data_IF_845403481018
#
_entry.id   IF_845403481018
#
_cell.length_a   1.000
_cell.length_b   1.000
_cell.length_c   1.000
_cell.angle_alpha   90.00
_cell.angle_beta   90.00
_cell.angle_gamma   90.00
#
_symmetry.space_group_name_H-M   'P 1'
#
loop_
_entity.id
_entity.type
_entity.pdbx_description
1 polymer ?
#
# COMPACT_ATOMS: atom_id res chain seq x y z
N UNK A 1 22.06 4.67 -2.81
CA UNK A 1 21.86 5.01 -1.11
C UNK A 1 22.78 5.53 -0.53
N UNK A 2 22.49 6.59 0.28
CA UNK A 2 23.03 7.47 0.99
C UNK A 2 23.17 7.43 2.65
N UNK A 3 23.83 7.92 2.85
CA UNK A 3 23.94 7.77 4.69
C UNK A 3 22.73 8.16 5.28
N UNK A 4 21.54 8.18 5.72
CA UNK A 4 20.32 9.48 6.25
C UNK A 4 21.80 10.33 7.12
N UNK A 5 20.97 11.90 7.13
CA UNK A 5 21.28 12.77 8.04
C UNK A 5 20.56 12.85 9.43
N UNK A 6 19.63 12.23 9.64
CA UNK A 6 19.18 12.41 11.03
C UNK A 6 19.39 11.32 11.66
N UNK A 7 19.74 11.90 12.89
CA UNK A 7 20.37 11.22 13.97
C UNK A 7 19.71 10.06 14.71
N UNK A 8 18.62 10.39 14.97
CA UNK A 8 17.55 9.83 15.52
C UNK A 8 17.46 8.18 14.40
N UNK A 9 17.27 8.45 12.90
CA UNK A 9 17.08 7.45 12.49
C UNK A 9 18.39 6.47 12.30
N UNK A 10 19.91 7.43 12.16
CA UNK A 10 21.03 6.98 12.53
C UNK A 10 21.00 5.40 13.58
N UNK A 11 20.26 6.26 15.07
CA UNK A 11 20.64 5.51 16.18
C UNK A 11 19.56 4.06 16.11
N UNK A 12 18.30 4.94 15.42
CA UNK A 12 17.24 3.62 15.34
C UNK A 12 18.27 2.37 14.43
N UNK A 13 18.57 2.32 13.52
CA UNK A 13 19.21 1.45 12.50
C UNK A 13 20.59 1.02 13.47
N UNK A 14 21.15 1.52 13.98
CA UNK A 14 22.64 0.93 15.00
C UNK A 14 21.69 0.34 15.76
N UNK A 15 21.08 0.22 16.38
CA UNK A 15 20.60 -0.35 17.62
C UNK A 15 19.52 -1.45 17.45
N UNK A 16 18.93 -1.69 16.13
CA UNK A 16 18.33 -2.87 15.19
C UNK A 16 18.55 -4.17 15.51
N UNK A 17 18.13 -4.75 15.94
CA UNK A 17 18.17 -6.12 16.59
C UNK A 17 17.53 -7.43 15.21
N UNK A 18 16.08 -7.15 15.48
CA UNK A 18 15.27 -7.60 14.10
C UNK A 18 14.56 -6.99 13.77
N UNK A 19 14.99 -7.11 12.26
CA UNK A 19 13.71 -6.52 10.67
C UNK A 19 13.08 -7.23 10.68
N UNK A 20 11.77 -7.65 10.87
CA UNK A 20 10.85 -8.49 10.34
C UNK A 20 9.78 -7.51 9.30
N UNK A 21 9.83 -8.15 7.53
CA UNK A 21 9.61 -7.97 6.93
C UNK A 21 8.43 -8.67 6.56
N UNK A 22 7.28 -7.96 6.48
CA UNK A 22 5.68 -8.85 6.36
C UNK A 22 5.34 -8.40 4.58
N UNK A 23 4.48 -9.27 3.85
CA UNK A 23 4.04 -9.95 2.84
C UNK A 23 5.42 -9.73 2.16
N UNK A 24 6.70 -10.54 2.29
CA UNK A 24 7.95 -10.17 1.18
C UNK A 24 7.59 -11.04 0.22
N UNK A 25 6.37 -11.30 -0.25
CA UNK A 25 6.17 -11.91 -1.56
C UNK A 25 5.64 -11.00 -2.42
N UNK A 26 5.59 -9.45 -2.17
CA UNK A 26 5.76 -8.00 -2.79
C UNK A 26 6.11 -7.27 -2.68
N UNK A 27 7.69 -7.56 -2.29
CA UNK A 27 9.00 -6.71 -2.37
C UNK A 27 10.02 -7.51 -3.31
N UNK A 28 10.36 -5.99 -4.03
CA UNK A 28 11.44 -6.71 -5.08
C UNK A 28 12.74 -6.21 -4.72
N UNK A 29 13.18 -7.23 -5.78
CA UNK A 29 15.28 -7.77 -5.65
C UNK A 29 15.55 -6.28 -4.70
N UNK A 30 15.63 -5.21 -6.19
CA UNK A 30 16.31 -3.87 -5.88
C UNK A 30 15.70 -3.58 -4.48
N UNK A 31 15.03 -3.46 -4.06
CA UNK A 31 14.16 -3.26 -3.19
C UNK A 31 14.99 -3.73 -1.65
N UNK A 32 15.07 -5.05 -1.67
CA UNK A 32 15.44 -5.77 -0.47
C UNK A 32 16.87 -5.44 -0.28
N UNK A 33 17.56 -5.27 -1.59
CA UNK A 33 19.03 -4.79 -1.75
C UNK A 33 19.20 -3.56 -1.09
N UNK A 34 18.30 -2.78 -1.64
CA UNK A 34 18.48 -1.46 -0.63
C UNK A 34 18.28 -1.01 0.79
N UNK A 35 17.32 -2.38 1.27
CA UNK A 35 16.82 -1.92 2.65
C UNK A 35 18.36 -2.96 3.55
N UNK A 36 19.20 -3.54 2.44
CA UNK A 36 20.07 -4.21 3.26
C UNK A 36 21.31 -3.66 2.79
N UNK A 37 22.00 -2.83 2.40
CA UNK A 37 22.38 -1.98 2.16
C UNK A 37 22.83 -0.22 3.04
N UNK A 38 21.44 -0.13 3.44
CA UNK A 38 21.18 1.06 4.55
C UNK A 38 21.50 0.29 5.53
N UNK A 39 21.30 -0.63 6.15
CA UNK A 39 21.37 -1.10 7.20
C UNK A 39 23.05 -1.32 7.17
N UNK A 40 24.00 -1.84 6.15
CA UNK A 40 24.95 -2.14 5.97
C UNK A 40 25.81 -0.89 6.50
N UNK A 41 25.49 0.47 5.83
CA UNK A 41 25.87 1.75 5.93
C UNK A 41 26.24 1.98 7.45
N UNK A 42 24.33 2.06 7.86
CA UNK A 42 24.59 2.73 8.96
C UNK A 42 24.89 1.68 10.22
N UNK A 43 25.63 0.29 10.09
CA UNK A 43 26.25 0.20 11.09
C UNK A 43 27.48 -0.09 11.06
N UNK A 44 28.04 -0.04 9.49
CA UNK A 44 28.78 -0.20 9.37
C UNK A 44 30.10 -1.55 9.14
N UNK A 45 29.15 -2.73 9.08
CA UNK A 45 29.31 -3.84 8.70
C UNK A 45 28.56 -4.64 6.82
N UNK A 46 29.67 -4.79 6.42
CA UNK A 46 29.40 -5.53 5.33
C UNK A 46 28.85 -7.06 4.83
N UNK A 47 28.04 -7.46 6.42
CA UNK A 47 27.43 -8.67 5.96
C UNK A 47 25.70 -8.09 5.53
N UNK A 48 25.34 -9.26 4.80
CA UNK A 48 23.88 -8.91 4.83
C UNK A 48 23.13 -7.91 5.76
N UNK A 49 22.02 -7.47 5.33
CA UNK A 49 21.11 -6.39 6.63
C UNK A 49 22.06 -6.04 7.90
N UNK A 50 23.29 -5.63 7.65
CA UNK A 50 24.01 -4.78 8.56
C UNK A 50 24.39 -6.31 9.84
N UNK A 51 23.96 -7.43 9.31
CA UNK A 51 24.55 -8.60 10.18
C UNK A 51 22.98 -8.54 11.32
N UNK A 52 22.39 -8.10 11.45
CA UNK A 52 21.19 -8.23 11.96
C UNK A 52 19.95 -9.29 11.89
N UNK A 53 19.16 -9.97 12.69
CA UNK A 53 18.67 -10.99 12.12
C UNK A 53 17.46 -10.28 11.85
N UNK A 54 16.55 -10.95 10.47
CA UNK A 54 15.90 -10.58 9.69
C UNK A 54 14.51 -11.80 9.14
N UNK A 55 13.40 -11.45 9.90
CA UNK A 55 12.13 -12.30 9.65
C UNK A 55 11.52 -11.74 8.68
N UNK A 56 11.51 -12.75 7.52
CA UNK A 56 10.61 -12.27 6.66
C UNK A 56 9.26 -13.36 6.24
N UNK A 57 8.24 -12.73 6.17
CA UNK A 57 6.61 -13.52 6.63
C UNK A 57 6.21 -12.81 4.72
N UNK A 58 5.57 -13.91 4.12
CA UNK A 58 4.62 -13.89 3.17
C UNK A 58 4.16 -15.26 2.60
N UNK A 59 3.59 -15.38 1.34
CA UNK A 59 3.21 -15.75 0.29
C UNK A 59 3.09 -15.73 -0.87
N UNK A 60 4.12 -16.32 -1.74
CA UNK A 60 4.56 -16.39 -2.89
C UNK A 60 3.38 -16.76 -4.29
N UNK A 61 2.10 -17.70 -3.42
CA UNK A 61 1.05 -17.87 -4.49
C UNK A 61 -0.09 -16.72 -4.47
N UNK A 62 0.28 -15.60 -3.72
CA UNK A 62 -0.71 -14.09 -3.28
C UNK A 62 0.29 -13.30 -4.29
N UNK A 63 -0.10 -11.91 -3.97
CA UNK A 63 0.10 -10.87 -5.61
C UNK A 63 1.85 -10.43 -5.37
N UNK A 64 2.28 -10.86 -6.91
CA UNK A 64 3.68 -10.79 -7.19
C UNK A 64 4.07 -9.67 -6.79
N UNK A 65 5.36 -9.10 -7.08
CA UNK A 65 5.88 -7.56 -7.12
C UNK A 65 5.01 -6.66 -7.96
N UNK A 66 4.96 -5.41 -7.88
CA UNK A 66 4.41 -4.56 -8.78
C UNK A 66 5.39 -3.71 -9.88
N UNK A 67 5.99 -3.93 -10.99
CA UNK A 67 7.25 -3.15 -11.15
C UNK A 67 6.39 -2.66 -12.67
N UNK A 68 6.82 -1.54 -13.18
CA UNK A 68 6.83 -0.37 -14.10
C UNK A 68 7.18 -0.83 -15.25
N UNK A 69 6.79 -0.54 -16.22
CA UNK A 69 7.11 -1.19 -17.88
C UNK A 69 8.87 -0.53 -18.18
N UNK A 70 8.89 0.69 -17.26
CA UNK A 70 10.16 1.45 -17.94
C UNK A 70 11.32 0.71 -16.85
N UNK A 71 10.67 0.08 -15.30
CA UNK A 71 11.80 -0.50 -15.04
C UNK A 71 11.93 -2.09 -14.74
N UNK A 72 11.53 -2.77 -15.97
CA UNK A 72 11.51 -4.04 -16.27
C UNK A 72 13.17 -4.35 -16.22
N UNK A 73 13.32 -3.87 -17.47
CA UNK A 73 14.56 -3.98 -18.21
C UNK A 73 15.92 -4.05 -17.48
N UNK A 74 15.72 -2.97 -16.64
CA UNK A 74 16.79 -2.52 -15.44
C UNK A 74 17.11 -3.94 -14.92
N UNK A 75 16.08 -4.09 -14.15
CA UNK A 75 16.07 -5.28 -13.01
C UNK A 75 16.64 -6.86 -13.48
N UNK A 76 15.47 -6.82 -15.13
CA UNK A 76 16.02 -8.16 -15.40
C UNK A 76 17.69 -8.07 -16.05
N UNK A 77 18.51 -7.06 -16.22
CA UNK A 77 19.70 -6.66 -16.43
C UNK A 77 20.60 -7.19 -15.37
N UNK A 78 19.93 -7.01 -14.48
CA UNK A 78 20.67 -7.31 -13.01
C UNK A 78 20.61 -8.71 -11.96
N UNK A 79 18.53 -8.65 -12.13
CA UNK A 79 18.66 -9.94 -11.02
C UNK A 79 17.49 -11.35 -11.92
N UNK A 80 17.86 -11.96 -11.72
CA UNK A 80 17.00 -13.25 -12.66
C UNK A 80 15.72 -13.26 -12.60
N UNK A 81 15.24 -12.75 -11.08
CA UNK A 81 13.49 -12.62 -11.54
C UNK A 81 13.45 -11.13 -10.32
N UNK A 82 11.80 -10.68 -10.55
CA UNK A 82 12.01 -9.37 -9.88
C UNK A 82 11.34 -9.68 -8.20
N UNK A 83 11.80 -10.67 -7.83
CA UNK A 83 11.11 -11.50 -6.42
C UNK A 83 11.98 -11.63 -5.66
N UNK A 84 12.11 -10.96 -4.48
CA UNK A 84 12.98 -10.60 -3.53
C UNK A 84 14.36 -11.92 -3.24
N UNK A 85 13.93 -12.97 -3.45
CA UNK A 85 14.46 -14.43 -3.24
C UNK A 85 16.08 -13.84 -4.39
N UNK A 86 15.51 -13.14 -5.69
CA UNK A 86 16.90 -13.08 -6.67
C UNK A 86 17.69 -11.47 -6.02
N UNK A 87 17.48 -11.16 -4.56
CA UNK A 87 18.66 -10.08 -4.54
C UNK A 87 20.11 -10.90 -3.91
N UNK A 88 20.79 -9.78 -4.05
CA UNK A 88 22.28 -10.58 -3.99
C UNK A 88 22.38 -10.50 -2.54
N UNK A 89 21.70 -9.61 -1.71
CA UNK A 89 22.09 -9.69 -0.39
C UNK A 89 21.04 -10.83 0.28
N UNK A 90 20.08 -11.23 -0.44
CA UNK A 90 19.61 -12.22 -0.21
C UNK A 90 20.22 -13.53 -0.39
N UNK A 91 20.77 -13.66 -1.58
CA UNK A 91 21.36 -14.54 -1.65
C UNK A 91 22.73 -15.07 -0.68
N UNK A 92 23.08 -14.25 -0.48
CA UNK A 92 24.70 -14.21 0.58
C UNK A 92 24.27 -14.42 1.13
N UNK A 93 22.97 -14.75 2.39
CA UNK A 93 22.45 -15.12 3.43
C UNK A 93 23.14 -16.72 3.76
N UNK A 94 23.67 -16.95 4.38
CA UNK A 94 24.46 -18.43 4.46
C UNK A 94 23.46 -18.98 5.72
N UNK A 95 23.45 -20.19 5.84
CA UNK A 95 22.04 -21.58 5.90
C UNK A 95 20.78 -20.63 6.39
N UNK A 96 19.78 -19.72 5.91
CA UNK A 96 18.51 -19.60 6.06
C UNK A 96 17.78 -20.58 6.31
N UNK A 97 16.98 -20.78 7.59
CA UNK A 97 15.71 -20.78 7.62
C UNK A 97 14.78 -20.91 7.09
N UNK A 98 13.90 -22.43 6.89
CA UNK A 98 12.55 -21.88 5.99
C UNK A 98 11.55 -22.65 6.81
N UNK A 99 10.57 -21.89 6.99
CA UNK A 99 9.61 -22.42 7.88
C UNK A 99 8.03 -22.29 7.31
N UNK A 100 6.91 -23.55 6.76
CA UNK A 100 5.93 -23.45 6.05
C UNK A 100 4.95 -23.04 7.29
N UNK A 101 4.01 -22.17 7.16
CA UNK A 101 2.64 -22.67 8.00
C UNK A 101 1.84 -23.39 7.52
N UNK A 102 1.42 -24.51 7.78
CA UNK A 102 0.42 -25.70 7.28
C UNK A 102 -1.52 -25.84 8.08
N UNK A 103 -1.20 -24.77 9.12
CA UNK A 103 -2.44 -24.61 9.91
C UNK A 103 -2.92 -23.39 9.34
N UNK A 104 -4.47 -23.50 9.20
CA UNK A 104 -5.04 -22.09 8.64
C UNK A 104 -6.22 -21.89 9.64
N UNK A 105 -6.03 -20.79 10.69
CA UNK A 105 -7.16 -20.08 12.01
C UNK A 105 -7.81 -19.37 11.27
N UNK A 106 -8.04 -18.72 10.16
CA UNK A 106 -8.92 -17.81 9.39
C UNK A 106 -10.22 -18.88 9.27
N UNK A 107 -10.15 -20.23 8.97
CA UNK A 107 -11.16 -21.00 8.11
C UNK A 107 -10.88 -22.05 8.96
N UNK A 108 -11.15 -22.23 10.49
CA UNK A 108 -11.05 -23.42 11.20
C UNK A 108 -12.49 -23.99 11.09
N UNK A 109 -13.72 -23.71 10.98
CA UNK A 109 -14.63 -24.11 11.20
C UNK A 109 -15.60 -24.22 9.42
N UNK A 110 -14.77 -24.29 8.78
CA UNK A 110 -15.00 -24.78 7.11
C UNK A 110 -13.75 -25.30 6.70
N UNK A 111 -13.07 -26.17 7.04
CA UNK A 111 -12.74 -27.07 5.86
C UNK A 111 -12.92 -26.89 4.65
N UNK A 112 -14.20 -27.76 4.05
CA UNK A 112 -14.30 -27.60 2.72
C UNK A 112 -13.75 -26.70 2.00
N UNK A 113 -14.11 -25.11 2.15
CA UNK A 113 -13.73 -23.70 1.95
C UNK A 113 -12.35 -23.81 1.65
N UNK A 114 -11.70 -24.13 2.93
CA UNK A 114 -10.18 -24.05 3.05
C UNK A 114 -9.46 -25.01 2.00
N UNK A 115 -10.04 -26.19 1.91
CA UNK A 115 -9.39 -27.02 0.85
C UNK A 115 -9.77 -26.29 -0.73
N UNK A 116 -11.19 -25.50 -0.83
CA UNK A 116 -11.16 -25.14 -2.11
C UNK A 116 -10.34 -24.17 -2.65
N UNK A 117 -10.00 -23.26 -1.54
CA UNK A 117 -8.77 -22.14 -1.30
C UNK A 117 -7.60 -22.54 -2.14
N UNK A 118 -7.36 -23.49 -1.61
CA UNK A 118 -5.68 -24.36 -1.63
C UNK A 118 -6.01 -24.89 -2.83
N UNK A 119 -6.76 -25.18 -3.16
CA UNK A 119 -6.45 -25.82 -4.65
C UNK A 119 -6.77 -24.52 -5.36
N UNK A 120 -7.11 -23.60 -5.32
CA UNK A 120 -6.97 -22.57 -6.49
C UNK A 120 -5.82 -22.36 -5.90
N UNK A 121 -5.09 -21.55 -4.88
CA UNK A 121 -3.52 -21.35 -4.51
C UNK A 121 -2.59 -22.09 -5.45
N UNK A 122 -2.73 -23.42 -5.31
CA UNK A 122 -1.62 -24.46 -5.86
C UNK A 122 -2.08 -24.72 -7.23
N UNK A 123 -3.16 -24.56 -7.75
CA UNK A 123 -3.07 -24.70 -9.20
C UNK A 123 -4.10 -25.65 -9.27
N UNK A 124 -4.83 -26.74 -8.26
CA UNK A 124 -5.03 -28.07 -8.63
C UNK A 124 -6.85 -28.08 -8.76
N UNK A 125 -7.18 -28.93 -9.84
CA UNK A 125 -8.85 -28.95 -9.78
C UNK A 125 -9.42 -28.23 -10.15
N UNK A 126 -8.30 -26.80 -10.53
CA UNK A 126 -9.10 -25.47 -10.83
C UNK A 126 -10.53 -25.02 -10.98
N UNK A 127 -10.85 -26.18 -12.49
CA UNK A 127 -11.83 -25.74 -12.92
C UNK A 127 -13.54 -26.11 -11.87
N UNK A 128 -13.21 -27.17 -11.22
CA UNK A 128 -13.86 -28.07 -10.36
C UNK A 128 -14.50 -26.67 -9.26
N UNK A 129 -12.76 -26.31 -8.40
CA UNK A 129 -12.72 -25.55 -7.41
C UNK A 129 -13.47 -24.54 -7.52
N UNK A 130 -13.21 -23.40 -8.58
CA UNK A 130 -14.26 -22.39 -9.18
C UNK A 130 -15.28 -22.32 -9.11
N UNK A 131 -16.14 -23.32 -9.79
CA UNK A 131 -17.10 -23.75 -9.99
C UNK A 131 -18.17 -23.85 -8.89
N UNK A 132 -17.08 -24.79 -7.75
CA UNK A 132 -17.88 -25.06 -6.40
C UNK A 132 -17.88 -23.36 -5.87
N UNK A 133 -16.97 -22.42 -6.00
CA UNK A 133 -16.63 -21.27 -5.18
C UNK A 133 -17.74 -20.21 -5.69
N UNK A 134 -17.94 -20.14 -6.84
CA UNK A 134 -19.34 -19.56 -7.47
C UNK A 134 -20.77 -19.87 -7.62
N UNK A 135 -20.75 -21.51 -6.90
CA UNK A 135 -22.14 -21.82 -6.94
C UNK A 135 -22.51 -21.35 -5.15
N UNK A 136 -21.64 -21.91 -4.51
CA UNK A 136 -21.59 -21.67 -2.94
C UNK A 136 -21.48 -20.32 -2.44
N UNK A 137 -20.62 -19.19 -2.77
CA UNK A 137 -20.90 -18.32 -3.05
C UNK A 137 -21.52 -16.91 -3.62
N UNK A 138 -21.81 -17.48 -4.35
CA UNK A 138 -22.90 -16.52 -5.58
C UNK A 138 -24.10 -16.06 -5.01
N UNK A 139 -24.39 -14.63 -4.06
CA UNK A 139 -25.40 -14.18 -3.79
C UNK A 139 -26.01 -13.04 -4.58
N UNK A 140 -27.52 -13.56 -5.49
CA UNK A 140 -27.45 -12.57 -6.43
C UNK A 140 -28.12 -11.06 -5.39
N UNK A 141 -28.74 -11.30 -4.37
CA UNK A 141 -29.14 -10.81 -3.51
C UNK A 141 -28.36 -9.80 -2.41
N UNK A 142 -27.18 -9.75 -2.68
CA UNK A 142 -26.30 -9.39 -1.57
C UNK A 142 -26.21 -7.55 -1.34
N UNK A 143 -26.03 -7.44 -0.37
CA UNK A 143 -26.51 -6.15 0.10
C UNK A 143 -25.12 -4.76 -0.60
N UNK A 144 -25.25 -4.27 -1.29
CA UNK A 144 -23.82 -3.57 -1.70
C UNK A 144 -23.46 -2.43 -0.56
N UNK A 145 -24.39 -2.07 0.06
CA UNK A 145 -24.35 -0.33 1.20
C UNK A 145 -23.50 -1.91 2.26
N UNK A 146 -23.30 -2.31 2.87
CA UNK A 146 -23.05 -2.87 3.98
C UNK A 146 -21.71 -3.69 3.40
N UNK A 147 -21.54 -4.08 1.68
CA UNK A 147 -20.75 -4.76 1.24
C UNK A 147 -19.28 -4.49 0.58
N UNK A 148 -18.39 -4.70 1.06
CA UNK A 148 -16.85 -4.11 0.39
C UNK A 148 -17.00 -5.15 -0.91
N UNK A 149 -16.78 -4.20 -2.21
CA UNK A 149 -16.49 -4.46 -3.39
C UNK A 149 -15.05 -4.95 -3.92
N UNK A 150 -14.24 -6.22 -3.89
CA UNK A 150 -13.02 -6.23 -4.67
C UNK A 150 -13.15 -6.89 -5.97
N UNK A 151 -11.98 -5.79 -6.28
CA UNK A 151 -11.56 -6.25 -7.88
C UNK A 151 -10.15 -6.43 -8.17
N UNK A 152 -9.66 -6.87 -9.35
CA UNK A 152 -8.25 -6.75 -9.87
C UNK A 152 -8.37 -5.59 -10.52
N UNK A 153 -8.73 -5.42 -11.21
CA UNK A 153 -8.46 -3.90 -11.74
C UNK A 153 -8.96 -2.32 -11.75
N UNK A 154 -7.97 -1.60 -11.46
CA UNK A 154 -8.40 -0.42 -10.51
C UNK A 154 -9.84 0.57 -11.53
N UNK A 155 -9.77 0.35 -12.48
CA UNK A 155 -10.73 1.00 -13.52
C UNK A 155 -12.07 0.36 -12.99
N UNK A 156 -12.09 -0.66 -12.61
CA UNK A 156 -13.60 -1.39 -12.30
C UNK A 156 -13.87 -0.76 -11.30
N UNK A 157 -13.01 -0.95 -10.04
CA UNK A 157 -13.33 -0.22 -9.23
C UNK A 157 -14.00 1.50 -8.68
N UNK A 158 -13.26 2.21 -9.74
CA UNK A 158 -13.33 3.37 -9.54
C UNK A 158 -15.19 3.37 -10.54
N UNK A 159 -15.45 2.49 -11.31
CA UNK A 159 -16.79 2.77 -12.25
C UNK A 159 -17.78 1.92 -11.29
N UNK A 160 -17.54 0.94 -10.27
CA UNK A 160 -18.52 0.66 -9.04
C UNK A 160 -18.08 1.69 -8.73
N UNK A 161 -17.47 2.26 -7.78
CA UNK A 161 -17.71 4.00 -7.08
C UNK A 161 -18.23 4.98 -7.87
N UNK A 162 -18.05 5.17 -8.91
CA UNK A 162 -19.01 6.07 -9.39
C UNK A 162 -20.60 5.98 -9.42
N UNK A 163 -21.08 4.68 -9.98
CA UNK A 163 -22.28 4.14 -10.19
C UNK A 163 -22.83 4.08 -8.79
N UNK A 164 -22.48 3.65 -7.61
CA UNK A 164 -22.81 3.62 -6.51
C UNK A 164 -23.11 5.40 -5.83
N UNK A 165 -22.08 6.01 -6.05
CA UNK A 165 -22.09 7.90 -5.57
C UNK A 165 -23.25 8.16 -6.20
N UNK A 166 -23.99 7.90 -7.90
CA UNK A 166 -24.80 8.23 -8.56
C UNK A 166 -26.19 8.18 -7.79
N UNK A 167 -26.40 6.65 -7.24
CA UNK A 167 -27.03 6.14 -6.80
C UNK A 167 -27.81 7.19 -5.32
N UNK A 168 -26.73 7.51 -4.37
CA UNK A 168 -27.19 8.40 -3.35
C UNK A 168 -27.84 9.77 -3.93
N UNK A 169 -28.47 10.23 -3.23
CA UNK A 169 -29.38 11.28 -3.48
C UNK A 169 -28.43 12.41 -2.71
N UNK A 170 -29.08 13.61 -3.61
CA UNK A 170 -28.00 15.05 -3.58
C UNK A 170 -27.28 15.22 -3.88
N UNK A 171 -26.85 16.42 -4.23
CA UNK A 171 -25.55 17.31 -4.71
C UNK A 171 -24.26 17.04 -4.75
N UNK A 172 -23.36 16.78 -5.14
CA UNK A 172 -21.87 15.98 -5.34
C UNK A 172 -21.60 17.38 -5.20
N UNK A 173 -20.35 16.85 -3.78
CA UNK A 173 -19.09 18.23 -3.43
C UNK A 173 -18.08 17.48 -4.58
N UNK A 174 -17.53 18.50 -5.44
CA UNK A 174 -16.19 18.23 -5.96
C UNK A 174 -15.29 18.79 -5.71
N UNK A 175 -14.05 17.94 -5.25
CA UNK A 175 -12.84 19.33 -4.57
C UNK A 175 -11.84 18.82 -5.49
N UNK A 176 -11.12 19.89 -6.56
CA UNK A 176 -9.95 19.82 -7.14
C UNK A 176 -8.70 20.05 -6.16
N UNK A 177 -7.82 18.88 -6.53
CA UNK A 177 -6.24 18.88 -5.95
C UNK A 177 -5.82 20.41 -5.79
N UNK A 178 -4.82 20.84 -5.58
CA UNK A 178 -4.02 21.68 -5.59
C UNK A 178 -2.67 21.61 -5.94
N UNK A 179 -2.00 21.36 -7.30
CA UNK A 179 -0.48 20.82 -7.76
C UNK A 179 0.21 21.81 -7.98
N UNK A 180 1.69 21.65 -7.93
CA UNK A 180 3.11 22.51 -7.85
C UNK A 180 3.70 21.50 -8.45
N UNK A 181 4.46 21.77 -9.83
CA UNK A 181 5.54 20.94 -10.28
C UNK A 181 4.92 20.02 -11.09
N UNK A 182 6.13 19.08 -11.46
CA UNK A 182 5.48 18.31 -12.62
C UNK A 182 4.72 16.79 -11.66
N UNK A 183 3.60 16.59 -12.31
CA UNK A 183 3.29 15.15 -11.27
C UNK A 183 2.82 14.66 -12.86
N UNK A 184 3.35 13.17 -11.99
CA UNK A 184 2.57 12.05 -13.48
C UNK A 184 1.21 11.45 -12.87
N UNK A 185 0.50 11.09 -13.65
CA UNK A 185 -1.06 10.83 -13.28
C UNK A 185 -0.86 9.61 -12.25
N UNK A 186 -0.34 8.29 -12.95
CA UNK A 186 -0.51 7.09 -11.82
C UNK A 186 0.75 7.20 -10.90
N UNK A 187 1.08 8.21 -10.81
CA UNK A 187 2.50 8.30 -9.00
C UNK A 187 1.41 9.28 -8.35
N UNK A 188 0.27 9.47 -8.37
CA UNK A 188 -0.68 10.63 -7.74
C UNK A 188 -1.52 10.00 -6.22
N UNK A 189 -1.03 10.45 -5.34
CA UNK A 189 -1.48 9.97 -4.02
C UNK A 189 -3.32 9.72 -3.35
N UNK A 190 -3.47 10.72 -4.36
CA UNK A 190 -5.22 10.86 -4.56
C UNK A 190 -5.74 11.04 -5.76
N UNK A 191 -7.04 11.30 -5.86
CA UNK A 191 -7.75 11.66 -6.51
C UNK A 191 -7.28 13.29 -7.09
N UNK A 192 -7.37 13.44 -8.34
CA UNK A 192 -7.24 15.24 -8.76
C UNK A 192 -8.38 15.81 -8.70
N UNK A 193 -9.98 14.86 -8.41
CA UNK A 193 -10.95 15.01 -8.84
C UNK A 193 -11.88 14.62 -7.41
N UNK A 194 -11.63 14.96 -6.24
CA UNK A 194 -12.27 13.97 -5.47
C UNK A 194 -14.12 14.34 -5.20
N UNK A 195 -14.76 13.59 -5.86
CA UNK A 195 -16.65 14.49 -6.17
C UNK A 195 -17.19 13.00 -4.70
N UNK A 196 -17.77 13.86 -3.84
CA UNK A 196 -18.60 13.13 -2.97
C UNK A 196 -19.73 13.49 -2.72
N UNK A 197 -20.66 12.96 -1.85
CA UNK A 197 -22.22 13.62 -1.22
C UNK A 197 -22.12 12.89 0.05
N UNK A 198 -23.23 13.05 0.53
CA UNK A 198 -23.85 13.22 2.05
C UNK A 198 -23.66 11.55 2.02
N UNK A 199 -23.85 10.53 2.53
CA UNK A 199 -23.61 9.26 2.76
C UNK A 199 -23.12 8.37 2.08
N UNK A 200 -22.07 8.94 1.33
CA UNK A 200 -20.57 8.13 0.62
C UNK A 200 -20.09 7.53 1.36
N UNK A 201 -19.81 6.67 0.84
CA UNK A 201 -18.46 5.65 1.47
C UNK A 201 -17.37 6.01 0.98
N UNK A 202 -16.06 6.40 2.19
CA UNK A 202 -14.67 6.69 1.89
C UNK A 202 -13.82 5.93 2.46
N UNK A 203 -13.18 5.72 1.71
CA UNK A 203 -11.47 5.42 2.59
C UNK A 203 -10.43 6.29 2.55
N UNK A 204 -10.24 6.35 3.72
CA UNK A 204 -8.54 7.25 4.12
C UNK A 204 -7.68 6.26 3.64
N UNK A 205 -6.86 7.25 2.69
CA UNK A 205 -5.42 7.07 2.02
C UNK A 205 -4.09 7.18 2.76
N UNK A 206 -4.15 8.09 3.71
CA UNK A 206 -3.27 8.69 4.68
C UNK A 206 -3.07 8.40 5.95
N UNK A 207 -2.10 8.15 6.80
CA UNK A 207 -2.71 7.54 8.49
C UNK A 207 -2.77 9.16 8.72
N UNK A 208 -3.16 9.72 10.02
CA UNK A 208 -3.62 10.75 10.26
C UNK A 208 -2.55 11.18 11.75
N UNK A 209 -1.35 12.03 11.43
CA UNK A 209 -0.58 12.57 12.25
C UNK A 209 -1.39 12.54 13.64
N UNK A 210 -2.57 12.88 14.34
CA UNK A 210 -2.76 12.57 15.53
C UNK A 210 -3.83 11.11 16.11
N UNK A 211 -2.95 10.21 15.02
CA UNK A 211 -3.67 8.82 15.08
C UNK A 211 -5.36 8.79 15.08
N UNK A 212 -6.20 9.29 14.56
CA UNK A 212 -7.47 9.46 14.80
C UNK A 212 -7.76 8.26 13.28
N UNK A 213 -7.37 8.42 12.38
CA UNK A 213 -7.34 6.86 11.44
C UNK A 213 -5.76 6.47 10.76
N UNK A 214 -6.49 5.78 10.08
CA UNK A 214 -5.14 4.77 9.64
C UNK A 214 -5.62 4.38 8.07
N UNK A 215 -4.07 4.57 7.63
CA UNK A 215 -4.21 4.38 6.20
C UNK A 215 -5.30 2.55 5.83
N UNK A 216 -6.44 3.07 4.92
CA UNK A 216 -7.53 1.85 4.74
C UNK A 216 -8.91 1.89 5.66
N UNK A 217 -8.70 2.72 6.41
CA UNK A 217 -9.64 3.11 7.52
C UNK A 217 -10.91 3.79 6.56
N UNK A 218 -12.28 2.91 6.23
CA UNK A 218 -13.55 3.52 5.96
C UNK A 218 -14.25 4.11 6.49
N UNK A 219 -15.18 5.33 6.23
CA UNK A 219 -16.05 6.17 6.86
C UNK A 219 -17.25 6.78 5.99
N UNK A 220 -18.13 7.10 6.64
CA UNK A 220 -19.41 7.80 5.81
C UNK A 220 -19.06 9.08 6.00
N UNK A 221 -19.14 9.75 4.68
CA UNK A 221 -19.61 11.16 4.74
C UNK A 221 -20.79 11.96 5.27
N UNK A 222 -20.62 12.28 6.32
CA UNK A 222 -22.04 12.97 6.70
C UNK A 222 -22.30 14.49 7.07
N UNK A 223 -21.31 15.07 6.23
CA UNK A 223 -21.52 16.92 5.41
C UNK A 223 -20.07 16.54 4.56
N UNK A 224 -20.29 18.07 3.39
CA UNK A 224 -19.39 17.73 2.38
C UNK A 224 -20.05 19.52 1.80
N UNK A 225 -20.62 19.66 2.52
CA UNK A 225 -21.51 21.27 2.39
C UNK A 225 -21.12 23.00 2.60
N UNK A 226 -19.29 22.56 2.57
CA UNK A 226 -18.70 23.50 3.69
C UNK A 226 -18.25 23.87 2.03
N UNK A 227 -18.70 25.65 1.90
CA UNK A 227 -18.64 26.20 0.62
C UNK A 227 -16.71 26.53 0.39
N UNK A 228 -16.11 26.62 1.22
CA UNK A 228 -14.84 26.84 0.92
C UNK A 228 -14.24 25.47 0.77
N UNK A 229 -14.74 24.40 0.67
CA UNK A 229 -14.18 23.08 0.22
C UNK A 229 -13.16 23.02 1.19
N UNK A 230 -13.17 23.31 2.36
CA UNK A 230 -12.08 23.15 3.28
C UNK A 230 -12.20 21.63 4.15
N UNK A 231 -13.00 21.79 4.38
CA UNK A 231 -13.60 20.19 5.82
C UNK A 231 -14.63 19.78 4.80
N UNK A 232 -14.50 17.80 4.99
CA UNK A 232 -15.33 17.00 4.52
C UNK A 232 -15.33 16.22 5.95
N UNK A 233 -16.68 15.98 6.89
CA UNK A 233 -16.92 15.25 7.84
C UNK A 233 -17.08 14.19 7.35
N UNK A 234 -16.47 13.57 8.23
CA UNK A 234 -16.42 11.65 7.98
C UNK A 234 -16.66 10.62 9.43
N UNK A 235 -17.87 9.94 8.99
CA UNK A 235 -17.86 9.50 10.41
C UNK A 235 -16.74 7.80 10.59
N UNK A 236 -16.68 7.38 11.39
CA UNK A 236 -15.91 6.69 11.34
C UNK A 236 -16.07 5.63 12.81
N UNK A 237 -17.35 4.59 12.44
CA UNK A 237 -17.84 3.64 14.12
C UNK A 237 -18.53 4.72 14.38
N UNK A 238 -18.17 4.94 15.68
CA UNK A 238 -19.47 6.57 16.47
C UNK A 238 -18.45 7.59 16.12
N UNK A 239 -17.49 7.84 16.18
CA UNK A 239 -16.94 9.02 15.92
C UNK A 239 -16.83 9.80 14.51
N UNK A 240 -16.81 11.34 14.86
CA UNK A 240 -16.95 12.05 13.78
C UNK A 240 -15.69 12.92 13.53
N UNK A 241 -15.26 12.80 12.51
CA UNK A 241 -14.20 13.34 12.18
C UNK A 241 -13.87 15.11 10.86
N UNK A 242 -13.30 15.56 11.49
CA UNK A 242 -13.38 17.08 10.59
C UNK A 242 -12.33 16.86 9.94
N UNK A 243 -12.08 16.19 8.14
CA UNK A 243 -11.12 15.81 7.23
C UNK A 243 -10.91 17.23 7.05
N UNK A 244 -9.87 16.97 6.56
CA UNK A 244 -8.73 18.65 5.75
C UNK A 244 -8.10 18.06 4.72
N UNK A 245 -7.72 19.00 4.20
CA UNK A 245 -6.62 18.54 3.23
C UNK A 245 -5.37 18.05 3.88
N UNK A 246 -4.72 17.35 3.02
CA UNK A 246 -3.13 16.65 3.25
C UNK A 246 -2.23 17.29 2.16
N UNK A 247 -0.92 17.56 2.70
CA UNK A 247 0.03 17.76 1.15
C UNK A 247 0.76 16.77 1.17
N UNK A 248 1.02 15.91 0.18
CA UNK A 248 1.73 15.27 -0.47
C UNK A 248 3.17 16.07 -1.15
N UNK A 249 4.37 16.14 -0.50
CA UNK A 249 5.72 16.47 -1.08
C UNK A 249 6.37 15.24 -1.94
N UNK A 250 6.87 15.62 -3.07
CA UNK A 250 8.26 14.89 -3.68
C UNK A 250 9.30 15.77 -3.54
N UNK A 251 10.23 14.98 -2.81
CA UNK A 251 11.72 15.86 -2.49
C UNK A 251 12.60 15.28 -3.01
N UNK A 252 13.78 16.08 -3.76
CA UNK A 252 14.70 15.57 -4.72
C UNK A 252 15.57 16.21 -3.32
N UNK A 253 17.12 15.22 -3.24
CA UNK A 253 18.29 16.23 -2.37
C UNK A 253 18.93 16.39 -3.54
N UNK A 254 19.35 17.34 -3.21
CA UNK A 254 20.43 18.40 -3.81
C UNK A 254 21.72 18.82 -2.69
N UNK A 255 22.59 18.56 -3.06
CA UNK A 255 24.05 18.71 -2.41
C UNK A 255 24.23 20.18 -2.79
N UNK A 256 24.46 21.04 -1.31
CA UNK A 256 24.79 22.13 -1.25
C UNK A 256 26.02 22.02 -0.96
N UNK A 257 26.70 22.82 -1.88
CA UNK A 257 28.23 22.86 -2.12
C UNK A 257 28.71 24.04 -1.47
N UNK A 258 28.14 24.91 -0.89
CA UNK A 258 28.68 26.00 0.26
C UNK A 258 28.64 26.03 1.17
N UNK A 259 27.35 24.73 1.75
CA UNK A 259 27.00 24.28 3.41
C UNK A 259 27.73 23.13 3.78
N UNK A 260 28.31 22.33 2.32
CA UNK A 260 28.73 20.58 2.49
C UNK A 260 27.13 20.10 2.99
N UNK A 261 26.30 19.93 2.99
CA UNK A 261 25.18 19.76 2.78
C UNK A 261 24.11 19.02 2.16
N UNK A 262 23.42 18.37 1.80
CA UNK A 262 22.08 17.19 1.36
C UNK A 262 20.90 18.48 1.56
N UNK A 263 20.69 19.74 0.98
CA UNK A 263 19.48 20.37 1.10
C UNK A 263 17.97 18.92 0.56
N UNK A 264 16.76 19.15 1.50
CA UNK A 264 15.79 19.00 0.47
C UNK A 264 15.13 19.92 -0.39
N UNK A 265 15.06 19.65 -1.17
CA UNK A 265 14.14 20.79 -2.53
C UNK A 265 13.19 20.12 -2.87
N UNK A 266 11.88 20.75 -2.55
CA UNK A 266 10.08 20.25 -3.21
C UNK A 266 10.51 20.18 -4.70
N UNK A 267 10.04 19.10 -5.35
CA UNK A 267 10.02 19.19 -6.95
C UNK A 267 8.78 19.04 -7.05
N UNK A 268 8.06 18.77 -6.62
CA UNK A 268 6.44 18.81 -6.93
C UNK A 268 5.10 18.82 -5.27
N UNK A 269 4.79 19.19 -5.42
CA UNK A 269 3.69 19.12 -4.00
C UNK A 269 1.93 18.94 -4.78
N UNK A 270 1.06 17.83 -4.28
CA UNK A 270 0.26 17.71 -4.48
C UNK A 270 -0.88 17.61 -2.93
N UNK A 271 -2.08 18.60 -3.00
CA UNK A 271 -2.67 18.66 -2.09
C UNK A 271 -4.40 18.51 -2.06
N UNK A 272 -4.87 17.42 -1.60
CA UNK A 272 -5.96 17.47 -1.44
C UNK A 272 -6.28 16.53 -0.32
N UNK A 273 -7.51 16.16 -0.31
CA UNK A 273 -8.25 15.17 0.91
C UNK A 273 -7.70 14.00 0.97
N UNK A 274 -7.04 13.41 2.06
CA UNK A 274 -6.45 11.94 1.86
C UNK A 274 -8.09 10.94 2.11
N UNK A 275 -8.24 11.28 1.22
CA UNK A 275 -9.80 10.26 0.99
C UNK A 275 -9.98 9.92 -0.40
N UNK A 276 -10.27 8.89 -0.97
CA UNK A 276 -11.10 8.34 -2.42
C UNK A 276 -12.37 7.54 -1.82
N UNK A 277 -13.17 7.26 -2.73
CA UNK A 277 -14.49 7.01 -2.64
C UNK A 277 -13.89 5.28 -2.42
N UNK A 278 -14.70 4.76 -1.44
CA UNK A 278 -14.74 3.48 -1.11
C UNK A 278 -16.31 2.09 -1.10
#
# INVERSE_FOLDING_TARGET
>A
IQESKDPRFKKLLKNLELLIIDEISMVRAPMLDAISETLQIHRNSSKPFGGIHVLACGDLFQLPPVVKENEETAIFERYESVYFFSADNFQAIKNPSFFELTSSFRQQDDKDFYDLLNNVRLGKNLETSIKKINTNCHNPEFDTESSLIITSRKYRAEQINEEMLNLIDGPATAAKSKEQGELNENDLPAPRELRVKEDAKVMFIKNDPDGRWVNGTIGVVIDCSDKNKKVIKVKVGNEVFKVKREEWNKVRYVYDEFNDEMEEEVVSSFKQFPLKLG
#
